data_IF_146978310768
#
_entry.id   IF_146978310768
#
_cell.length_a   1.000
_cell.length_b   1.000
_cell.length_c   1.000
_cell.angle_alpha   90.00
_cell.angle_beta   90.00
_cell.angle_gamma   90.00
#
_symmetry.space_group_name_H-M   'P 1'
#
loop_
_entity.id
_entity.type
_entity.pdbx_description
1 polymer ?
#
# COMPACT_ATOMS: atom_id res chain seq x y z
N UNK A 1 -18.46 71.47 -47.49
CA UNK A 1 -17.33 71.96 -45.71
C UNK A 1 -16.82 70.87 -45.70
N UNK A 2 -15.92 70.65 -46.65
CA UNK A 2 -14.07 70.81 -45.97
C UNK A 2 -13.99 70.62 -44.32
N UNK A 3 -13.16 69.42 -44.11
CA UNK A 3 -11.94 68.64 -43.97
C UNK A 3 -11.03 69.65 -43.40
N UNK A 4 -10.25 69.11 -42.51
CA UNK A 4 -8.86 69.63 -42.36
C UNK A 4 -8.49 68.26 -41.46
N UNK A 5 -6.92 67.78 -42.35
CA UNK A 5 -6.15 67.07 -41.90
C UNK A 5 -4.94 67.86 -41.15
N UNK A 6 -4.73 67.34 -40.25
CA UNK A 6 -2.47 67.40 -40.19
C UNK A 6 -2.32 65.99 -39.26
N UNK A 7 -1.26 65.93 -40.08
CA UNK A 7 -0.35 64.93 -40.26
C UNK A 7 1.31 65.26 -38.92
N UNK A 8 1.70 64.54 -38.95
CA UNK A 8 2.92 64.27 -38.45
C UNK A 8 3.42 63.46 -37.10
N UNK A 9 3.50 62.53 -36.81
CA UNK A 9 5.48 62.01 -36.53
C UNK A 9 5.32 60.45 -35.67
N UNK A 10 6.17 59.68 -37.44
CA UNK A 10 6.67 58.40 -37.08
C UNK A 10 7.48 58.38 -35.28
N UNK A 11 7.25 57.46 -34.86
CA UNK A 11 8.43 56.36 -33.87
C UNK A 11 7.92 55.12 -34.23
N UNK A 12 8.90 54.60 -34.34
CA UNK A 12 9.63 53.21 -34.76
C UNK A 12 9.65 52.43 -33.02
N UNK A 13 8.54 51.51 -33.13
CA UNK A 13 8.38 50.76 -31.84
C UNK A 13 7.70 49.53 -32.35
N UNK A 14 8.70 48.90 -32.43
CA UNK A 14 8.66 46.93 -33.04
C UNK A 14 8.17 46.27 -31.75
N UNK A 15 6.95 46.20 -31.65
CA UNK A 15 6.79 45.27 -30.59
C UNK A 15 5.76 43.77 -31.00
N UNK A 16 6.68 43.17 -30.98
CA UNK A 16 6.72 41.52 -31.50
C UNK A 16 6.05 41.05 -30.12
N UNK A 17 4.48 41.00 -30.59
CA UNK A 17 3.98 40.56 -29.13
C UNK A 17 3.33 39.36 -30.11
N UNK A 18 2.92 38.44 -28.93
CA UNK A 18 2.37 37.20 -28.97
C UNK A 18 2.96 36.39 -29.69
N UNK A 19 3.77 35.05 -28.48
CA UNK A 19 3.76 33.81 -28.92
C UNK A 19 2.25 33.22 -28.50
N UNK A 20 1.33 32.86 -30.04
CA UNK A 20 0.59 32.21 -29.83
C UNK A 20 0.94 30.95 -30.22
N UNK A 21 0.66 30.20 -28.87
CA UNK A 21 1.17 28.44 -28.77
C UNK A 21 1.47 27.98 -27.97
N UNK A 22 0.31 28.26 -27.01
CA UNK A 22 -0.21 26.89 -26.21
C UNK A 22 -1.70 26.86 -25.90
N UNK A 23 -2.07 25.89 -26.91
CA UNK A 23 -2.51 25.21 -26.82
C UNK A 23 -2.94 24.20 -25.28
N UNK A 24 -3.95 25.20 -24.30
CA UNK A 24 -4.16 24.16 -23.58
C UNK A 24 -4.77 23.49 -23.70
N UNK A 25 -4.01 21.52 -24.18
CA UNK A 25 -4.77 20.41 -23.65
C UNK A 25 -5.62 20.92 -22.56
N UNK A 26 -6.87 20.92 -22.73
CA UNK A 26 -7.70 20.79 -21.51
C UNK A 26 -7.72 19.35 -21.38
N UNK A 27 -6.84 19.45 -20.48
CA UNK A 27 -6.79 17.68 -19.47
C UNK A 27 -8.05 16.61 -19.58
N UNK A 28 -8.19 16.03 -20.03
CA UNK A 28 -9.79 15.89 -20.08
C UNK A 28 -10.08 15.31 -19.35
N UNK A 29 -11.21 15.95 -18.44
CA UNK A 29 -11.96 15.66 -17.29
C UNK A 29 -11.86 14.45 -16.87
N UNK A 30 -11.27 14.00 -15.50
CA UNK A 30 -11.75 12.58 -15.18
C UNK A 30 -12.74 12.76 -15.10
N UNK A 31 -13.35 10.96 -15.47
CA UNK A 31 -14.99 10.87 -15.26
C UNK A 31 -14.92 9.32 -14.47
N UNK A 32 -15.85 9.88 -13.10
CA UNK A 32 -15.87 8.84 -12.32
C UNK A 32 -17.16 7.67 -12.17
N UNK A 33 -17.18 6.95 -12.15
CA UNK A 33 -18.18 6.34 -11.97
C UNK A 33 -18.22 5.53 -10.42
N UNK A 34 -19.27 5.99 -10.04
CA UNK A 34 -19.97 5.66 -8.34
C UNK A 34 -20.85 3.79 -8.05
N UNK A 35 -20.51 2.98 -7.53
CA UNK A 35 -20.95 2.21 -6.99
C UNK A 35 -21.06 1.87 -5.70
N UNK A 36 -22.19 2.47 -5.48
CA UNK A 36 -22.71 2.19 -3.91
C UNK A 36 -24.48 1.69 -3.49
N UNK A 37 -24.70 1.20 -2.91
CA UNK A 37 -26.37 1.02 -2.77
C UNK A 37 -27.17 1.90 -1.97
N UNK A 38 -26.00 2.62 -0.62
CA UNK A 38 -26.73 2.97 0.63
C UNK A 38 -26.67 4.85 0.46
N UNK A 39 -27.54 5.54 0.39
CA UNK A 39 -27.44 7.06 -0.03
C UNK A 39 -26.48 7.82 0.69
N UNK A 40 -26.08 7.67 1.90
CA UNK A 40 -25.33 8.05 2.29
C UNK A 40 -23.29 8.07 2.37
N UNK A 41 -23.68 6.61 1.82
CA UNK A 41 -22.39 6.16 1.47
C UNK A 41 -21.69 6.81 -0.50
N UNK A 42 -23.15 6.82 -0.67
CA UNK A 42 -23.38 7.67 -2.18
C UNK A 42 -22.43 9.49 -2.08
N UNK A 43 -23.12 10.17 -0.97
CA UNK A 43 -23.11 11.12 -1.08
C UNK A 43 -21.55 11.19 -0.46
N UNK A 44 -20.99 10.68 0.07
CA UNK A 44 -19.30 10.55 0.83
C UNK A 44 -18.72 10.34 -0.18
N UNK A 45 -19.36 9.35 -1.41
CA UNK A 45 -18.32 9.14 -2.15
C UNK A 45 -17.80 10.20 -3.45
N UNK A 46 -19.44 10.77 -3.52
CA UNK A 46 -19.53 12.25 -4.31
C UNK A 46 -18.77 13.01 -4.10
N UNK A 47 -19.13 12.93 -2.54
CA UNK A 47 -17.97 14.26 -2.15
C UNK A 47 -16.19 14.11 -2.21
N UNK A 48 -15.89 12.76 -2.08
CA UNK A 48 -14.59 12.34 -2.20
C UNK A 48 -14.16 12.56 -3.75
N UNK A 49 -14.52 12.28 -3.96
CA UNK A 49 -14.83 12.49 -6.11
C UNK A 49 -14.77 13.62 -6.67
N UNK A 50 -15.28 14.51 -5.55
CA UNK A 50 -15.60 16.41 -6.04
C UNK A 50 -14.40 17.14 -5.47
N UNK A 51 -14.02 16.46 -4.55
CA UNK A 51 -12.63 17.20 -3.91
C UNK A 51 -11.27 16.97 -4.56
N UNK A 52 -11.20 15.27 -5.02
CA UNK A 52 -10.07 14.93 -6.03
C UNK A 52 -10.39 15.87 -7.33
N UNK A 53 -11.19 16.46 -7.31
CA UNK A 53 -11.39 17.24 -8.79
C UNK A 53 -11.62 16.28 -10.16
N UNK A 54 -12.61 15.26 -9.92
CA UNK A 54 -12.62 14.21 -11.15
C UNK A 54 -14.77 14.53 -10.76
N UNK A 55 -14.99 14.26 -12.45
CA UNK A 55 -16.36 14.61 -12.25
C UNK A 55 -17.11 13.39 -12.28
N UNK A 56 -17.97 13.12 -11.52
CA UNK A 56 -19.12 12.25 -11.44
C UNK A 56 -19.96 11.75 -12.57
N UNK A 57 -19.69 10.71 -13.71
CA UNK A 57 -20.85 10.39 -14.84
C UNK A 57 -21.83 9.61 -14.02
N UNK A 58 -21.67 8.67 -13.30
CA UNK A 58 -22.89 7.65 -13.09
C UNK A 58 -22.53 6.93 -11.90
N UNK A 59 -23.45 6.83 -10.93
CA UNK A 59 -23.40 6.55 -9.65
C UNK A 59 -24.91 5.63 -9.79
N UNK A 60 -24.02 3.72 -9.92
CA UNK A 60 -24.64 3.07 -10.23
C UNK A 60 -24.92 1.57 -8.79
N UNK A 61 -25.66 0.84 -8.84
CA UNK A 61 -26.22 -0.25 -7.53
C UNK A 61 -25.79 -1.49 -7.85
N UNK A 62 -25.14 -1.72 -6.70
CA UNK A 62 -25.17 -3.67 -7.12
C UNK A 62 -25.88 -4.54 -7.65
N UNK A 63 -27.20 -4.20 -7.88
CA UNK A 63 -28.36 -5.03 -7.69
C UNK A 63 -27.91 -4.98 -9.60
N UNK A 64 -27.89 -3.83 -10.21
CA UNK A 64 -28.08 -3.81 -11.41
C UNK A 64 -26.78 -3.30 -12.40
N UNK A 65 -25.42 -3.71 -11.78
CA UNK A 65 -24.28 -3.40 -11.71
C UNK A 65 -23.80 -3.63 -13.21
N UNK A 66 -24.31 -4.86 -13.91
CA UNK A 66 -23.33 -5.23 -15.63
C UNK A 66 -24.15 -4.56 -15.69
N UNK A 67 -25.92 -4.40 -15.89
CA UNK A 67 -26.65 -3.49 -17.26
C UNK A 67 -26.44 -2.24 -16.75
N UNK A 68 -25.89 -1.64 -15.65
CA UNK A 68 -25.72 -0.31 -15.72
C UNK A 68 -24.24 -0.15 -16.30
N UNK A 69 -23.36 -0.59 -16.18
CA UNK A 69 -21.96 -0.42 -16.70
C UNK A 69 -21.84 -0.81 -18.69
N UNK A 70 -22.90 -1.33 -18.60
CA UNK A 70 -22.71 -1.23 -20.29
C UNK A 70 -23.05 -0.41 -20.64
N UNK A 71 -24.26 0.30 -20.83
CA UNK A 71 -24.12 1.49 -20.76
C UNK A 71 -23.43 2.78 -20.19
N UNK A 72 -22.57 2.60 -19.81
CA UNK A 72 -21.07 3.14 -19.50
C UNK A 72 -19.74 2.85 -20.76
N UNK A 73 -19.74 4.12 -21.63
CA UNK A 73 -19.28 4.23 -22.72
C UNK A 73 -17.31 4.07 -22.27
N UNK A 74 -16.93 5.27 -21.11
CA UNK A 74 -15.99 4.64 -20.61
C UNK A 74 -15.91 5.31 -19.39
N UNK A 75 -15.26 5.01 -18.29
CA UNK A 75 -14.15 5.44 -16.77
C UNK A 75 -13.20 6.01 -16.86
N UNK A 76 -12.45 6.98 -15.90
CA UNK A 76 -11.63 6.40 -15.65
C UNK A 76 -10.99 6.33 -14.04
N UNK A 77 -12.44 5.90 -13.42
CA UNK A 77 -12.02 5.86 -11.81
C UNK A 77 -13.64 5.20 -11.91
N UNK A 78 -13.25 3.88 -10.79
CA UNK A 78 -14.41 3.30 -10.63
C UNK A 78 -14.58 3.54 -8.91
N UNK A 79 -15.03 4.46 -8.32
CA UNK A 79 -15.21 4.12 -6.61
C UNK A 79 -16.36 3.89 -6.05
N UNK A 80 -15.81 2.37 -5.38
CA UNK A 80 -16.66 1.58 -4.94
C UNK A 80 -16.76 1.19 -4.12
N UNK A 81 -18.07 1.56 -2.93
CA UNK A 81 -18.72 1.44 -1.63
C UNK A 81 -19.04 -0.11 -1.33
N UNK A 82 -18.71 -0.82 -0.38
CA UNK A 82 -18.87 -1.80 -0.41
C UNK A 82 -19.50 -2.22 1.10
N UNK A 83 -19.16 -1.16 1.82
CA UNK A 83 -19.77 -1.55 2.99
C UNK A 83 -21.12 -1.63 3.54
N UNK A 84 -21.37 -2.64 4.10
CA UNK A 84 -22.54 -3.24 4.57
C UNK A 84 -23.68 -4.16 3.23
N UNK A 85 -22.47 -4.38 2.14
CA UNK A 85 -22.77 -5.49 0.73
C UNK A 85 -22.66 -6.49 1.15
N UNK A 86 -23.68 -7.39 0.96
CA UNK A 86 -23.62 -8.43 1.24
C UNK A 86 -22.74 -9.58 0.88
N UNK A 87 -21.70 -10.35 1.37
CA UNK A 87 -20.34 -10.83 0.62
C UNK A 87 -20.89 -11.36 -0.40
N UNK A 88 -22.33 -12.14 -0.92
CA UNK A 88 -23.12 -12.70 -1.94
C UNK A 88 -22.87 -12.11 -3.08
N UNK A 89 -22.89 -11.37 -2.93
CA UNK A 89 -23.20 -10.12 -3.93
C UNK A 89 -21.67 -9.36 -4.64
N UNK A 90 -20.81 -9.16 -3.77
CA UNK A 90 -19.52 -8.48 -3.76
C UNK A 90 -18.81 -9.80 -4.51
N UNK A 91 -19.11 -11.18 -4.77
CA UNK A 91 -18.31 -12.19 -4.68
C UNK A 91 -18.92 -12.34 -6.48
N UNK A 92 -19.83 -11.94 -6.80
CA UNK A 92 -20.40 -11.56 -7.98
C UNK A 92 -19.78 -10.53 -8.80
N UNK A 93 -19.90 -9.11 -8.20
CA UNK A 93 -19.81 -7.87 -8.50
C UNK A 93 -18.12 -7.87 -8.42
N UNK A 94 -17.45 -7.80 -7.67
CA UNK A 94 -15.54 -7.58 -7.66
C UNK A 94 -14.97 -7.79 -8.69
N UNK A 95 -15.41 -9.14 -9.86
CA UNK A 95 -14.76 -9.75 -10.71
C UNK A 95 -14.67 -8.59 -11.79
N UNK A 96 -16.38 -8.10 -11.91
CA UNK A 96 -16.98 -7.37 -13.19
C UNK A 96 -16.33 -6.19 -12.63
N UNK A 97 -16.05 -5.39 -11.97
CA UNK A 97 -15.81 -4.31 -11.74
C UNK A 97 -13.99 -4.56 -12.22
N UNK A 98 -13.35 -5.24 -11.61
CA UNK A 98 -12.17 -5.45 -11.78
C UNK A 98 -11.67 -5.33 -13.35
N UNK A 99 -12.30 -6.33 -14.08
CA UNK A 99 -12.63 -7.06 -15.43
C UNK A 99 -12.73 -4.99 -16.13
N UNK A 100 -13.72 -4.54 -15.68
CA UNK A 100 -13.93 -3.06 -15.91
C UNK A 100 -12.92 -1.89 -15.55
N UNK A 101 -12.64 -1.78 -14.69
CA UNK A 101 -11.06 -1.07 -14.85
C UNK A 101 -10.09 -1.56 -15.62
N UNK A 102 -9.95 -3.20 -15.82
CA UNK A 102 -8.56 -2.98 -16.69
C UNK A 102 -9.06 -2.33 -17.90
N UNK A 103 -10.29 -2.93 -18.66
CA UNK A 103 -10.36 -2.71 -19.86
C UNK A 103 -10.08 -0.93 -20.17
N UNK A 104 -10.61 -0.40 -19.38
CA UNK A 104 -10.99 1.00 -19.39
C UNK A 104 -10.06 1.81 -19.06
N UNK A 105 -8.63 0.99 -18.81
CA UNK A 105 -7.64 1.46 -17.74
C UNK A 105 -8.39 2.00 -16.33
N UNK A 106 -9.09 2.02 -16.16
CA UNK A 106 -9.40 2.59 -14.98
C UNK A 106 -8.89 2.79 -13.59
N UNK A 107 -8.86 3.53 -13.02
CA UNK A 107 -8.37 3.51 -11.07
C UNK A 107 -9.24 2.91 -10.91
N UNK A 108 -9.16 1.77 -9.82
CA UNK A 108 -10.21 1.24 -8.90
C UNK A 108 -9.86 1.79 -7.39
N UNK A 109 -10.98 1.91 -7.19
CA UNK A 109 -10.96 1.98 -5.31
C UNK A 109 -11.99 1.56 -4.73
N UNK A 110 -12.17 1.15 -3.97
CA UNK A 110 -12.73 0.03 -2.81
C UNK A 110 -12.61 0.30 -1.51
N UNK A 111 -13.67 0.72 -1.06
CA UNK A 111 -14.13 0.82 0.57
C UNK A 111 -14.95 0.02 1.08
N UNK A 112 -14.78 -0.43 2.33
CA UNK A 112 -15.05 -1.80 2.56
C UNK A 112 -15.19 -1.70 4.17
N UNK A 113 -16.26 -2.71 4.71
CA UNK A 113 -15.99 -2.89 6.31
C UNK A 113 -15.24 -4.08 6.69
N UNK A 114 -14.49 -4.47 8.03
CA UNK A 114 -13.69 -5.72 8.03
C UNK A 114 -14.59 -6.93 7.78
N UNK A 115 -15.83 -7.15 7.83
CA UNK A 115 -16.12 -7.75 7.38
C UNK A 115 -16.23 -8.46 6.00
N UNK A 116 -15.71 -7.48 4.74
CA UNK A 116 -15.84 -8.09 3.65
C UNK A 116 -13.97 -8.40 3.06
N UNK A 117 -13.22 -8.09 4.22
CA UNK A 117 -11.50 -8.38 3.75
C UNK A 117 -11.58 -9.47 3.15
N UNK A 118 -11.75 -10.61 2.98
CA UNK A 118 -11.23 -12.21 2.70
C UNK A 118 -12.20 -12.08 1.35
N UNK A 119 -13.68 -11.48 1.11
CA UNK A 119 -13.84 -11.88 -0.36
C UNK A 119 -13.36 -10.74 -1.32
N UNK A 120 -12.98 -9.32 -0.80
CA UNK A 120 -12.43 -8.12 -1.53
C UNK A 120 -10.87 -8.98 -1.53
N UNK A 121 -10.02 -9.22 -0.90
CA UNK A 121 -8.97 -9.81 -1.69
C UNK A 121 -8.42 -10.79 -1.94
N UNK A 122 -9.78 -12.11 -1.77
CA UNK A 122 -9.89 -12.70 -2.99
C UNK A 122 -10.33 -12.23 -3.82
N UNK A 123 -10.79 -11.43 -4.84
CA UNK A 123 -11.35 -10.77 -5.64
C UNK A 123 -10.11 -9.90 -6.28
N UNK A 124 -9.19 -9.27 -5.34
CA UNK A 124 -9.18 -7.69 -6.00
C UNK A 124 -7.30 -7.62 -5.19
N UNK A 125 -7.00 -8.64 -4.37
CA UNK A 125 -5.74 -8.48 -3.53
C UNK A 125 -4.45 -8.75 -4.66
N UNK A 126 -3.32 -7.77 -4.84
CA UNK A 126 -2.48 -7.62 -5.78
C UNK A 126 -2.61 -7.37 -7.13
N UNK A 127 -3.88 -6.78 -7.44
CA UNK A 127 -3.89 -6.11 -8.89
C UNK A 127 -4.60 -4.64 -8.70
N UNK A 128 -4.81 -4.20 -10.02
CA UNK A 128 -4.15 -2.68 -9.68
C UNK A 128 -5.16 -1.55 -8.39
N UNK A 129 -6.35 -2.21 -7.56
CA UNK A 129 -7.55 -1.89 -6.94
C UNK A 129 -6.77 -1.57 -5.62
N UNK A 130 -6.86 -0.08 -5.31
CA UNK A 130 -6.51 0.52 -3.87
C UNK A 130 -8.00 0.15 -3.03
N UNK A 131 -7.33 -0.63 -2.18
CA UNK A 131 -8.18 -1.44 -1.03
C UNK A 131 -8.19 -0.43 0.12
N UNK A 132 -9.58 -0.17 0.94
CA UNK A 132 -9.76 0.93 2.06
C UNK A 132 -10.50 0.10 2.88
N UNK A 133 -10.03 -0.53 3.74
CA UNK A 133 -10.74 -1.06 4.71
C UNK A 133 -11.20 -0.07 5.73
N UNK A 134 -12.67 0.22 6.84
CA UNK A 134 -12.86 1.31 7.65
C UNK A 134 -12.08 2.51 7.01
N UNK A 135 -12.99 2.72 5.63
CA UNK A 135 -11.70 4.24 5.40
C UNK A 135 -12.45 5.13 6.00
N UNK A 136 -11.66 5.99 5.94
CA UNK A 136 -12.42 7.84 6.23
C UNK A 136 -12.57 8.45 4.81
N UNK A 137 -12.97 9.66 5.06
CA UNK A 137 -13.24 10.51 3.79
C UNK A 137 -12.08 10.93 2.88
N UNK A 138 -10.68 11.18 4.06
CA UNK A 138 -9.52 11.73 3.23
C UNK A 138 -8.98 10.84 2.88
N UNK A 139 -9.16 9.39 3.68
CA UNK A 139 -8.00 8.85 2.48
C UNK A 139 -8.94 8.15 1.18
N UNK A 140 -9.73 8.19 0.94
CA UNK A 140 -10.45 8.16 -0.19
C UNK A 140 -10.52 8.72 -1.04
N UNK A 141 -10.12 10.39 -0.47
CA UNK A 141 -9.95 11.63 -1.49
C UNK A 141 -8.24 11.35 -2.20
N UNK A 142 -7.29 10.78 -0.82
CA UNK A 142 -6.10 10.54 -1.03
C UNK A 142 -5.74 9.90 -2.03
N UNK A 143 -6.50 8.29 -1.50
CA UNK A 143 -6.86 7.21 -2.95
C UNK A 143 -6.76 7.63 -4.08
N UNK A 144 -8.04 8.63 -4.42
CA UNK A 144 -8.69 8.86 -5.48
C UNK A 144 -7.43 9.80 -6.74
N UNK A 145 -6.54 10.60 -5.85
CA UNK A 145 -5.47 11.62 -6.21
C UNK A 145 -4.13 11.04 -6.48
N UNK A 146 -3.90 9.82 -5.79
CA UNK A 146 -2.31 9.28 -5.28
C UNK A 146 -2.65 8.27 -6.47
N UNK A 147 -3.37 7.37 -6.67
CA UNK A 147 -3.75 6.86 -7.95
C UNK A 147 -3.83 6.58 -9.27
N UNK A 148 -3.45 7.80 -9.62
CA UNK A 148 -3.49 8.79 -10.92
C UNK A 148 -2.16 8.75 -11.31
N UNK A 149 -1.01 8.18 -10.52
CA UNK A 149 0.15 7.84 -11.20
C UNK A 149 0.84 6.62 -10.95
N UNK A 150 0.91 5.73 -11.91
CA UNK A 150 1.98 4.55 -11.95
C UNK A 150 2.78 4.04 -10.40
N UNK A 151 2.84 3.10 -9.78
CA UNK A 151 3.44 2.18 -9.42
C UNK A 151 3.86 3.53 -8.21
N UNK A 152 3.02 4.49 -7.75
CA UNK A 152 4.00 5.43 -6.60
C UNK A 152 3.37 5.09 -5.45
N UNK A 153 2.87 3.94 -4.67
CA UNK A 153 1.83 3.09 -3.43
C UNK A 153 2.72 3.45 -2.50
N UNK A 154 4.05 3.47 -2.19
CA UNK A 154 4.83 3.23 -1.04
C UNK A 154 5.26 4.98 -0.25
N UNK A 155 4.95 6.30 -0.68
CA UNK A 155 4.95 7.34 -0.20
C UNK A 155 4.55 8.11 0.83
N UNK A 156 3.68 7.50 1.88
CA UNK A 156 2.97 8.16 2.76
C UNK A 156 3.98 8.10 3.57
N UNK A 157 3.53 6.18 4.63
CA UNK A 157 4.61 6.06 5.55
C UNK A 157 6.01 5.93 5.69
N UNK A 158 6.75 5.76 4.30
CA UNK A 158 7.93 5.65 3.86
C UNK A 158 8.36 7.12 4.10
N UNK A 159 7.72 8.20 3.82
CA UNK A 159 7.75 9.92 3.91
C UNK A 159 8.00 10.21 5.40
N UNK A 160 7.22 9.59 6.44
CA UNK A 160 7.63 9.82 7.99
C UNK A 160 8.68 9.24 7.83
N UNK A 161 8.73 7.68 7.44
CA UNK A 161 10.13 6.62 8.04
C UNK A 161 11.06 6.96 7.30
N UNK A 162 11.54 7.91 6.44
CA UNK A 162 12.25 8.67 6.08
C UNK A 162 12.84 10.02 6.54
N UNK A 163 11.51 10.32 6.98
CA UNK A 163 11.52 11.78 7.27
C UNK A 163 12.58 11.45 8.97
N UNK A 164 12.00 10.73 9.68
CA UNK A 164 12.46 10.11 11.14
C UNK A 164 13.81 9.73 10.73
N UNK A 165 14.31 8.99 9.49
CA UNK A 165 15.47 8.24 9.70
C UNK A 165 16.58 9.33 8.99
N UNK A 166 15.98 10.52 8.44
CA UNK A 166 17.03 12.01 8.33
C UNK A 166 16.73 12.54 9.91
N UNK A 167 15.85 13.06 10.21
CA UNK A 167 15.98 13.19 11.47
C UNK A 167 17.10 12.06 12.57
N UNK A 168 17.24 10.98 12.57
CA UNK A 168 18.03 9.92 13.40
C UNK A 168 18.93 10.19 12.72
N UNK A 169 19.51 10.24 11.13
CA UNK A 169 20.41 10.26 10.73
C UNK A 169 21.45 12.15 11.09
N UNK A 170 20.21 12.73 11.32
CA UNK A 170 20.70 14.27 11.30
C UNK A 170 21.42 14.38 13.01
N UNK A 171 20.30 13.65 14.00
CA UNK A 171 20.59 13.19 15.51
C UNK A 171 21.76 12.25 15.40
N UNK A 172 21.94 11.53 14.86
CA UNK A 172 23.20 10.61 14.87
C UNK A 172 24.60 11.57 14.05
N UNK A 173 24.50 11.98 12.93
CA UNK A 173 25.27 13.45 12.36
C UNK A 173 25.58 14.80 13.59
N UNK A 174 24.89 14.51 14.30
CA UNK A 174 25.06 15.92 14.97
C UNK A 174 25.91 15.17 16.68
N UNK A 175 25.47 14.36 16.99
CA UNK A 175 25.59 13.11 17.99
C UNK A 175 27.27 12.70 17.42
N UNK A 176 27.49 12.56 16.36
CA UNK A 176 29.01 12.07 15.45
C UNK A 176 29.66 13.50 15.52
N UNK A 177 29.13 14.59 15.50
CA UNK A 177 29.73 16.12 14.94
C UNK A 177 30.06 16.27 16.72
N UNK A 178 29.18 15.86 17.80
CA UNK A 178 29.66 16.31 18.91
C UNK A 178 30.15 14.78 19.96
N UNK A 179 30.59 14.02 19.34
CA UNK A 179 31.45 13.06 19.31
C UNK A 179 33.19 13.37 18.96
N UNK A 180 33.05 13.79 17.54
CA UNK A 180 34.15 14.12 16.95
C UNK A 180 34.89 15.49 17.34
N UNK A 181 34.08 16.74 17.91
CA UNK A 181 34.61 17.47 19.27
C UNK A 181 35.06 17.21 20.36
N UNK A 182 34.57 15.85 20.92
CA UNK A 182 34.65 15.44 21.78
C UNK A 182 36.26 14.55 21.31
N UNK A 183 36.76 13.87 20.16
CA UNK A 183 37.52 12.92 19.87
C UNK A 183 38.70 13.80 19.07
N UNK A 184 38.31 15.49 18.65
CA UNK A 184 38.99 16.38 18.56
C UNK A 184 40.22 16.85 19.84
N UNK A 185 39.44 15.81 20.97
CA UNK A 185 41.13 15.91 21.88
C UNK A 185 41.52 14.35 22.13
N UNK A 186 41.25 13.71 21.38
CA UNK A 186 41.92 12.50 21.42
C UNK A 186 42.27 11.32 19.81
N UNK A 187 43.35 11.42 19.60
CA UNK A 187 44.05 10.89 17.93
C UNK A 187 43.98 9.44 17.77
N UNK A 188 42.97 9.04 16.71
CA UNK A 188 43.17 7.26 16.28
C UNK A 188 42.39 6.69 15.56
N UNK A 189 42.50 7.28 14.40
CA UNK A 189 42.47 5.80 12.90
C UNK A 189 40.72 5.04 12.70
N UNK A 190 40.99 5.04 11.55
CA UNK A 190 40.46 3.76 11.33
C UNK A 190 38.51 3.98 10.49
N UNK A 191 38.70 4.17 9.20
CA UNK A 191 38.25 2.47 7.87
C UNK A 191 36.74 3.05 7.25
N UNK A 192 36.54 3.01 6.28
CA UNK A 192 35.82 2.47 5.28
C UNK A 192 36.17 1.92 4.01
N UNK A 193 35.07 1.00 3.60
CA UNK A 193 34.12 0.28 3.57
C UNK A 193 33.53 -0.88 3.06
N UNK A 194 32.78 -1.77 3.38
CA UNK A 194 32.48 -2.68 2.80
C UNK A 194 31.09 -2.83 2.35
N UNK A 195 30.64 -3.35 1.19
CA UNK A 195 29.18 -3.36 0.79
C UNK A 195 28.75 -4.33 0.93
N UNK A 196 27.83 -4.91 1.28
CA UNK A 196 26.65 -5.74 2.19
C UNK A 196 26.19 -6.95 1.21
N UNK A 197 27.44 -7.93 1.03
CA UNK A 197 26.62 -9.38 1.04
C UNK A 197 26.48 -9.62 2.38
N UNK A 198 25.46 -9.91 3.34
CA UNK A 198 25.69 -10.81 4.41
C UNK A 198 25.50 -12.24 3.92
N UNK A 199 27.12 -12.81 3.94
CA UNK A 199 26.97 -14.27 3.99
C UNK A 199 27.18 -14.79 5.61
N UNK A 200 26.23 -15.56 6.35
CA UNK A 200 26.54 -16.11 7.68
C UNK A 200 28.12 -16.76 7.94
N UNK A 201 28.89 -16.24 8.85
CA UNK A 201 30.26 -17.04 8.65
C UNK A 201 29.93 -18.38 8.65
N UNK A 202 30.29 -19.11 8.30
CA UNK A 202 30.36 -21.04 8.36
C UNK A 202 30.87 -21.26 9.61
N UNK A 203 30.64 -21.83 10.83
CA UNK A 203 30.86 -22.74 12.08
C UNK A 203 30.51 -23.25 12.53
N UNK A 204 30.66 -24.58 11.65
CA UNK A 204 30.01 -26.22 12.54
C UNK A 204 28.86 -27.19 12.39
N UNK A 205 29.75 -27.87 11.41
CA UNK A 205 28.27 -28.80 10.69
C UNK A 205 27.91 -29.94 12.41
N UNK A 206 26.74 -28.77 13.15
CA UNK A 206 26.19 -29.63 14.16
C UNK A 206 25.03 -29.89 13.76
N UNK A 207 24.01 -31.45 13.93
CA UNK A 207 22.65 -31.06 13.64
C UNK A 207 21.55 -29.81 14.36
N UNK A 208 21.04 -29.05 13.26
CA UNK A 208 20.83 -27.92 13.48
C UNK A 208 19.36 -28.42 14.17
N UNK A 209 19.04 -27.34 15.48
CA UNK A 209 17.91 -28.03 15.84
C UNK A 209 16.78 -27.46 14.85
N UNK A 210 15.56 -28.34 14.59
CA UNK A 210 14.96 -28.30 14.19
C UNK A 210 13.64 -26.87 14.85
N UNK A 211 13.55 -26.19 14.17
CA UNK A 211 12.31 -24.99 14.98
C UNK A 211 11.13 -25.48 15.31
N UNK A 212 10.32 -25.37 16.29
CA UNK A 212 9.31 -25.81 16.42
C UNK A 212 7.88 -24.32 16.08
N UNK A 213 6.59 -24.96 15.61
CA UNK A 213 5.63 -24.00 16.01
C UNK A 213 5.77 -23.32 17.32
N UNK A 214 5.78 -23.99 18.24
CA UNK A 214 5.74 -23.19 19.72
C UNK A 214 6.74 -22.25 20.12
N UNK A 215 8.21 -22.32 19.48
CA UNK A 215 9.47 -21.44 19.34
C UNK A 215 8.70 -19.89 18.56
N UNK A 216 8.18 -20.06 17.50
CA UNK A 216 8.00 -19.18 17.09
C UNK A 216 6.90 -18.26 17.36
N UNK A 217 5.88 -19.27 17.90
CA UNK A 217 4.58 -18.33 18.79
C UNK A 217 5.24 -17.85 19.86
N UNK A 218 6.14 -18.36 20.19
CA UNK A 218 6.91 -17.70 21.64
C UNK A 218 7.39 -15.83 21.74
N UNK A 219 8.30 -16.33 20.12
CA UNK A 219 8.50 -14.94 19.31
C UNK A 219 7.77 -13.94 19.48
N UNK A 220 6.29 -14.53 18.45
CA UNK A 220 5.68 -13.71 17.91
C UNK A 220 4.86 -12.81 19.76
N UNK A 221 4.66 -13.69 20.63
CA UNK A 221 4.09 -13.39 21.83
C UNK A 221 5.64 -12.40 22.67
N UNK A 222 6.57 -12.99 22.73
CA UNK A 222 7.71 -11.81 23.16
C UNK A 222 7.29 -10.15 22.21
N UNK A 223 6.88 -9.96 21.04
CA UNK A 223 7.04 -9.03 20.15
C UNK A 223 5.51 -8.05 21.15
N UNK A 224 4.25 -8.83 21.11
CA UNK A 224 3.47 -8.43 21.07
C UNK A 224 3.38 -7.71 23.01
N UNK A 225 4.20 -8.93 23.56
CA UNK A 225 4.41 -8.25 25.14
C UNK A 225 4.77 -6.82 25.13
N UNK A 226 5.79 -6.36 24.07
CA UNK A 226 5.86 -4.74 24.07
C UNK A 226 4.77 -3.66 24.33
N UNK A 227 3.31 -4.04 23.92
CA UNK A 227 2.64 -3.59 23.42
C UNK A 227 1.90 -3.10 24.61
N UNK A 228 2.42 -3.89 25.67
CA UNK A 228 1.49 -3.95 27.62
C UNK A 228 2.68 -2.42 27.74
N UNK A 229 3.79 -2.53 27.62
CA UNK A 229 4.61 -1.35 28.54
C UNK A 229 4.99 -0.15 27.11
N UNK A 230 4.73 -0.20 26.43
CA UNK A 230 4.82 1.07 25.12
C UNK A 230 4.00 1.09 24.36
N UNK A 231 3.56 2.36 23.40
CA UNK A 231 2.71 2.50 22.85
C UNK A 231 2.87 1.38 21.46
N UNK A 232 1.93 0.92 20.83
CA UNK A 232 1.78 -0.31 20.29
C UNK A 232 2.49 0.20 18.96
N UNK A 233 1.93 1.70 18.35
CA UNK A 233 2.47 1.47 17.04
C UNK A 233 4.18 1.95 17.12
N UNK A 234 5.21 1.88 18.18
CA UNK A 234 6.73 2.44 17.82
C UNK A 234 7.29 1.49 17.83
N UNK A 235 7.39 0.38 17.68
CA UNK A 235 7.50 -1.16 17.58
C UNK A 235 6.95 -1.99 16.43
N UNK A 236 6.10 -1.53 15.30
CA UNK A 236 5.24 -2.81 14.36
C UNK A 236 6.58 -2.94 13.32
N UNK A 237 6.60 -4.04 13.12
CA UNK A 237 7.31 -4.56 11.53
C UNK A 237 6.20 -5.57 11.27
N UNK A 238 5.30 -5.15 10.29
CA UNK A 238 4.59 -5.63 10.17
C UNK A 238 5.03 -6.87 8.82
N UNK A 239 5.75 -6.59 7.99
CA UNK A 239 5.80 -7.47 7.21
C UNK A 239 6.86 -8.99 7.52
N UNK A 240 7.40 -8.49 8.99
CA UNK A 240 8.11 -9.41 9.91
C UNK A 240 7.48 -10.50 10.73
N UNK A 241 6.15 -9.67 10.96
CA UNK A 241 4.93 -10.35 12.11
C UNK A 241 4.32 -11.05 11.00
N UNK A 242 3.91 -10.54 10.28
CA UNK A 242 3.52 -11.60 8.90
C UNK A 242 4.00 -12.72 8.30
N UNK A 243 5.12 -12.81 8.82
CA UNK A 243 5.97 -13.49 8.32
C UNK A 243 6.24 -14.72 9.36
N UNK A 244 6.34 -14.56 10.33
CA UNK A 244 6.56 -15.39 11.72
C UNK A 244 5.07 -16.27 11.62
N UNK A 245 3.84 -15.41 11.31
CA UNK A 245 2.58 -15.69 11.65
C UNK A 245 2.62 -16.74 10.92
N UNK A 246 3.01 -16.84 9.44
CA UNK A 246 2.44 -17.62 8.42
C UNK A 246 3.87 -18.66 8.82
N UNK A 247 4.69 -18.86 9.19
CA UNK A 247 5.51 -19.73 9.69
C UNK A 247 5.40 -20.81 10.71
N UNK A 248 4.52 -19.96 11.64
CA UNK A 248 4.04 -20.60 12.54
C UNK A 248 2.74 -21.46 12.39
N UNK A 249 1.71 -21.34 11.60
CA UNK A 249 0.48 -21.84 10.88
C UNK A 249 1.24 -23.03 10.10
N UNK A 250 2.18 -22.48 9.38
CA UNK A 250 2.72 -23.95 8.39
C UNK A 250 3.11 -25.07 9.05
N UNK A 251 4.07 -24.60 10.38
CA UNK A 251 4.56 -25.43 11.46
C UNK A 251 3.60 -26.55 12.15
N UNK A 252 2.57 -25.50 11.59
CA UNK A 252 1.04 -26.24 12.72
C UNK A 252 0.22 -27.48 11.52
N UNK A 253 0.60 -27.31 10.44
CA UNK A 253 -0.30 -27.75 9.48
C UNK A 253 -1.51 -26.74 9.03
N UNK A 254 -1.63 -25.58 9.66
CA UNK A 254 -2.42 -24.61 9.27
C UNK A 254 -2.54 -23.41 8.01
N UNK A 255 -3.67 -23.27 8.42
CA UNK A 255 -3.89 -21.99 6.92
C UNK A 255 -3.74 -20.99 7.66
N UNK A 256 -3.45 -19.46 6.86
CA UNK A 256 -4.17 -18.22 7.57
C UNK A 256 -4.75 -17.43 6.45
N UNK A 257 -6.13 -16.94 6.35
CA UNK A 257 -7.14 -16.18 6.17
C UNK A 257 -6.27 -14.98 6.17
N UNK A 258 -6.96 -13.91 4.95
CA UNK A 258 -6.01 -11.81 4.71
C UNK A 258 -6.56 -11.73 5.82
N UNK A 259 -7.42 -11.76 6.47
CA UNK A 259 -8.52 -10.68 7.87
C UNK A 259 -7.63 -11.49 8.68
N UNK A 260 -7.03 -12.76 9.36
CA UNK A 260 -6.20 -13.45 10.55
C UNK A 260 -4.76 -12.45 10.03
N UNK A 261 -4.28 -12.40 8.71
CA UNK A 261 -2.74 -12.10 8.48
C UNK A 261 -3.09 -10.42 9.02
N UNK A 262 -4.10 -9.62 8.54
CA UNK A 262 -3.97 -8.74 8.77
C UNK A 262 -3.93 -8.24 10.43
N UNK A 263 -4.69 -9.06 11.01
CA UNK A 263 -4.83 -8.95 12.64
C UNK A 263 -3.14 -9.26 13.61
N UNK A 264 -2.55 -10.35 12.69
CA UNK A 264 -1.06 -10.37 13.07
C UNK A 264 0.22 -9.83 12.71
N UNK A 265 -0.64 -9.00 11.96
CA UNK A 265 0.40 -7.96 11.54
C UNK A 265 0.97 -6.35 12.42
N UNK A 266 -0.32 -6.03 13.55
CA UNK A 266 -0.33 -5.16 14.58
C UNK A 266 -0.62 -3.97 13.43
N UNK A 267 -1.05 -3.70 12.29
CA UNK A 267 -0.91 -2.38 12.33
C UNK A 267 -2.53 -2.15 11.42
N UNK A 268 -3.03 -1.39 11.19
CA UNK A 268 -4.84 -1.25 10.40
C UNK A 268 -4.42 -2.07 9.66
N UNK A 269 -5.56 -2.63 8.74
CA UNK A 269 -5.85 -3.37 8.13
C UNK A 269 -5.65 -3.23 6.18
N UNK A 270 -6.06 -1.61 5.95
CA UNK A 270 -5.70 -0.72 5.04
C UNK A 270 -3.84 -0.84 4.91
N UNK A 271 -3.67 -0.84 6.04
CA UNK A 271 -1.81 -1.04 5.93
C UNK A 271 -1.11 -2.19 5.69
N UNK A 272 -1.78 -3.06 6.38
CA UNK A 272 -1.28 -5.00 5.76
C UNK A 272 -1.76 -5.64 5.02
N UNK A 273 -3.04 -5.11 4.39
CA UNK A 273 -3.28 -5.27 2.60
C UNK A 273 -2.00 -4.77 1.71
N UNK A 274 -1.30 -3.64 2.04
CA UNK A 274 -0.36 -3.13 1.19
C UNK A 274 1.06 -3.76 1.24
N UNK A 275 1.56 -4.57 2.65
CA UNK A 275 2.45 -4.92 2.87
C UNK A 275 1.97 -6.66 2.59
N UNK A 276 1.04 -6.88 2.54
CA UNK A 276 0.72 -8.34 1.86
C UNK A 276 1.10 -8.10 0.24
N UNK A 277 0.24 -7.22 -0.20
CA UNK A 277 0.73 -7.11 -1.40
C UNK A 277 2.58 -7.21 -1.85
N UNK A 278 3.37 -6.28 -1.11
CA UNK A 278 4.22 -5.91 -1.19
C UNK A 278 5.19 -7.54 -1.11
N UNK A 279 5.13 -8.35 0.20
CA UNK A 279 5.35 -9.57 0.28
C UNK A 279 5.22 -10.35 -1.02
N UNK A 280 3.71 -10.41 -1.64
CA UNK A 280 3.88 -11.38 -2.87
C UNK A 280 4.50 -10.86 -4.33
N UNK A 281 5.21 -9.49 -4.20
CA UNK A 281 6.02 -8.79 -5.10
C UNK A 281 6.94 -8.92 -4.76
N UNK A 282 7.78 -9.26 -3.93
CA UNK A 282 8.80 -9.65 -3.31
C UNK A 282 8.44 -11.72 -3.62
N UNK A 283 7.94 -12.07 -3.93
CA UNK A 283 7.56 -13.49 -3.90
C UNK A 283 8.21 -14.44 -2.54
N UNK A 284 7.55 -13.61 -1.72
CA UNK A 284 7.98 -14.59 -0.49
C UNK A 284 6.24 -15.01 0.40
N UNK A 285 5.32 -14.74 -0.05
CA UNK A 285 3.92 -15.13 0.39
C UNK A 285 3.33 -15.26 -0.96
N UNK A 286 2.11 -16.14 -1.13
CA UNK A 286 1.54 -16.34 -2.51
C UNK A 286 -0.10 -16.25 -1.86
N UNK A 287 -1.20 -16.19 -2.70
CA UNK A 287 -2.42 -16.06 -2.50
C UNK A 287 -2.53 -17.77 -2.49
N UNK A 288 -3.28 -18.30 -1.75
CA UNK A 288 -4.01 -19.94 -2.33
C UNK A 288 -5.56 -19.97 -2.06
N UNK A 289 -6.37 -20.54 -2.87
CA UNK A 289 -7.92 -20.52 -3.15
C UNK A 289 -8.16 -21.71 -2.06
N UNK A 290 -8.53 -21.60 -0.72
CA UNK A 290 -9.53 -22.06 -0.29
C UNK A 290 -10.31 -23.86 -1.07
N UNK A 291 -9.91 -25.00 -0.84
CA UNK A 291 -10.05 -26.01 -1.73
C UNK A 291 -12.09 -26.26 -1.25
N UNK A 292 -12.31 -25.54 0.06
CA UNK A 292 -13.55 -25.93 0.54
C UNK A 292 -14.11 -25.07 0.51
N UNK A 293 -13.82 -23.87 -0.26
CA UNK A 293 -14.84 -22.85 -0.26
C UNK A 293 -14.07 -21.37 -1.04
N UNK A 294 -14.42 -21.50 -2.39
CA UNK A 294 -14.61 -20.60 -3.48
C UNK A 294 -14.32 -19.04 -2.78
N UNK A 295 -14.94 -18.81 -1.79
CA UNK A 295 -15.45 -17.07 -1.45
C UNK A 295 -13.97 -16.83 -0.06
N UNK A 296 -13.02 -17.83 -0.16
CA UNK A 296 -12.21 -17.70 0.45
C UNK A 296 -10.75 -17.42 -0.14
N UNK A 297 -9.31 -16.55 0.65
CA UNK A 297 -8.17 -17.39 0.06
C UNK A 297 -7.54 -17.20 1.52
N UNK A 298 -6.37 -17.85 1.61
CA UNK A 298 -5.99 -17.79 2.23
C UNK A 298 -4.16 -17.46 1.61
N UNK A 299 -3.36 -16.78 2.54
CA UNK A 299 -2.02 -16.29 2.26
C UNK A 299 -0.98 -17.63 3.08
N UNK A 300 0.10 -18.00 2.23
CA UNK A 300 1.10 -18.86 2.42
C UNK A 300 2.33 -18.38 1.85
N UNK A 301 3.15 -18.98 2.68
CA UNK A 301 4.45 -18.90 2.35
C UNK A 301 4.96 -19.69 1.04
N UNK A 302 6.02 -18.43 -0.15
CA UNK A 302 6.02 -19.19 -1.03
C UNK A 302 7.45 -20.15 -1.01
N UNK A 303 8.01 -21.42 -1.70
CA UNK A 303 8.85 -22.05 -1.25
C UNK A 303 10.19 -21.02 -1.05
N UNK A 304 10.27 -19.67 -1.44
CA UNK A 304 11.77 -18.92 -1.31
C UNK A 304 11.19 -18.31 0.33
N UNK A 305 9.63 -17.90 0.22
CA UNK A 305 9.78 -17.67 1.92
C UNK A 305 10.43 -18.41 2.74
N UNK A 306 9.66 -19.54 2.51
CA UNK A 306 9.72 -20.85 3.37
C UNK A 306 11.39 -21.06 3.52
N UNK A 307 12.16 -21.17 2.98
CA UNK A 307 13.60 -21.24 2.89
C UNK A 307 14.54 -20.12 3.31
N UNK A 308 13.75 -18.49 3.51
CA UNK A 308 14.11 -17.69 4.04
C UNK A 308 13.89 -17.95 5.71
N UNK A 309 12.52 -18.02 6.11
CA UNK A 309 12.63 -18.09 7.49
C UNK A 309 12.93 -19.77 8.00
N UNK A 310 13.41 -20.56 7.26
CA UNK A 310 14.40 -21.68 7.76
C UNK A 310 15.85 -21.10 7.56
N UNK A 311 16.32 -20.66 7.19
CA UNK A 311 17.78 -20.09 7.18
C UNK A 311 17.96 -19.05 8.06
N UNK A 312 16.77 -17.89 8.79
CA UNK A 312 17.07 -17.79 9.71
C UNK A 312 16.80 -18.11 10.83
N UNK A 313 16.19 -19.27 11.24
CA UNK A 313 15.76 -19.91 12.23
C UNK A 313 17.06 -21.01 12.65
N UNK A 314 17.95 -21.26 11.47
CA UNK A 314 19.32 -21.86 11.30
C UNK A 314 20.13 -21.27 12.12
N UNK A 315 20.20 -19.59 11.36
CA UNK A 315 21.27 -18.58 12.10
C UNK A 315 20.94 -18.67 13.37
N UNK A 316 19.65 -17.94 13.58
CA UNK A 316 19.42 -17.49 15.31
C UNK A 316 20.08 -19.00 15.97
N UNK A 317 19.93 -19.95 15.65
CA UNK A 317 20.55 -21.21 16.52
C UNK A 317 21.74 -21.79 16.80
N UNK A 318 22.60 -21.12 15.51
CA UNK A 318 23.62 -21.35 15.57
C UNK A 318 24.85 -20.30 16.01
N UNK A 319 23.75 -19.36 15.99
CA UNK A 319 23.77 -17.76 17.18
C UNK A 319 24.05 -18.22 18.64
N UNK A 320 23.06 -18.92 19.10
CA UNK A 320 22.61 -19.15 20.72
C UNK A 320 21.36 -18.23 20.62
N UNK A 321 21.04 -17.66 19.59
CA UNK A 321 20.11 -16.41 20.51
C UNK A 321 18.74 -16.87 20.38
N UNK A 322 17.62 -15.99 21.09
CA UNK A 322 16.42 -17.00 20.53
C UNK A 322 15.54 -15.84 19.44
N UNK A 323 14.44 -16.28 19.13
CA UNK A 323 14.05 -15.05 18.62
C UNK A 323 13.15 -13.83 18.53
N UNK A 324 13.14 -13.72 19.82
CA UNK A 324 12.90 -12.28 19.98
C UNK A 324 13.34 -11.03 20.01
#
# INVERSE_FOLDING_TARGET
MVAAAMCAAEAKGHRVTGFEGFEQHAAAARRAVIVADDPLAVADAEAAVRHAGVAVTATIFFANLTTALDDITHADLLLVDATGVPVETLDGALPVLAARAERDRAQLVVSFGIEAIDVVSLHLLGGPATLLCEARPEERVAAIVLGSGTKAGFNAAERDAERLQRLNAEVARIAEALAKLARDGDTGEGVRGRTDDFVAPDTGAGPVPTVSAATVRGAIRARRLREQFFASDLFADPAWDMLLDLFAARLEGGNVSVSSLCIASAVPPTTALRWITTLTDAGLVARQEDPADKRRAFIVLTARGVAGMQGYAEAVARAGLGWA
#
